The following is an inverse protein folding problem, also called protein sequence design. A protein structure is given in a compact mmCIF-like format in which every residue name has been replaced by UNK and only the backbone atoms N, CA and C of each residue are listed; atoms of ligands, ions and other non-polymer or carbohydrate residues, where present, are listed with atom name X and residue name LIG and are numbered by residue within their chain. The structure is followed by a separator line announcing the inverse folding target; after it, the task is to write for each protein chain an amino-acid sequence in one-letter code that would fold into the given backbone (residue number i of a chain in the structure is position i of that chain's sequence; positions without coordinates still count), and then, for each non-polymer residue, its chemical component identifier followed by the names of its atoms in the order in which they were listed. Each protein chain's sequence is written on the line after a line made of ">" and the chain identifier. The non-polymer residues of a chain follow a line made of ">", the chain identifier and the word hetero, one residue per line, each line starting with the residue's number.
data_IF_293638354705
#
_entry.id   IF_293638354705
#
_cell.length_a   1.000
_cell.length_b   1.000
_cell.length_c   1.000
_cell.angle_alpha   90.00
_cell.angle_beta   90.00
_cell.angle_gamma   90.00
#
_symmetry.space_group_name_H-M   'P 1'
#
loop_
_entity.id
_entity.type
_entity.pdbx_description
1 polymer ?
#
# COMPACT_ATOMS: atom_id res chain seq x y z
N UNK A 1 -20.16 -36.50 11.16
CA UNK A 1 -20.02 -34.96 10.14
C UNK A 1 -19.69 -34.30 11.00
N UNK A 2 -18.07 -33.98 10.54
CA UNK A 2 -17.10 -32.95 11.19
C UNK A 2 -17.96 -31.47 11.29
N UNK A 3 -17.77 -30.82 12.33
CA UNK A 3 -18.29 -29.14 12.47
C UNK A 3 -17.41 -28.60 11.91
N UNK A 4 -18.53 -27.33 10.86
CA UNK A 4 -17.21 -26.73 10.36
C UNK A 4 -16.33 -25.49 11.14
N UNK A 5 -15.29 -25.46 10.82
CA UNK A 5 -14.54 -24.08 11.47
C UNK A 5 -15.04 -23.25 11.33
N UNK A 6 -15.48 -22.20 12.34
CA UNK A 6 -15.83 -20.82 12.99
C UNK A 6 -14.36 -19.95 13.32
N UNK A 7 -13.51 -18.97 12.56
CA UNK A 7 -12.97 -18.31 12.59
C UNK A 7 -13.77 -16.99 13.45
N UNK A 8 -13.39 -17.09 15.19
CA UNK A 8 -14.05 -15.90 16.13
C UNK A 8 -13.82 -14.36 15.45
N UNK A 9 -12.44 -14.45 14.86
CA UNK A 9 -11.65 -13.24 14.29
C UNK A 9 -12.01 -13.01 12.36
N UNK A 10 -13.17 -13.52 12.35
CA UNK A 10 -13.23 -13.45 10.52
C UNK A 10 -13.64 -11.71 10.30
N UNK A 11 -14.89 -11.26 11.26
CA UNK A 11 -15.42 -9.93 10.96
C UNK A 11 -13.87 -9.36 11.14
N UNK A 12 -12.76 -9.39 12.26
CA UNK A 12 -12.14 -8.68 11.84
C UNK A 12 -10.55 -8.62 10.98
N UNK A 13 -10.50 -9.91 10.55
CA UNK A 13 -9.68 -10.07 9.29
C UNK A 13 -10.50 -9.52 8.03
N UNK A 14 -11.61 -9.55 7.91
CA UNK A 14 -12.37 -8.93 6.70
C UNK A 14 -12.46 -7.46 7.01
N UNK A 15 -12.35 -6.14 8.11
CA UNK A 15 -11.79 -5.44 8.08
C UNK A 15 -10.76 -5.13 8.01
N UNK A 16 -9.68 -5.89 8.62
CA UNK A 16 -7.96 -5.58 8.24
C UNK A 16 -8.08 -5.73 6.65
N UNK A 17 -8.82 -6.59 5.88
CA UNK A 17 -8.78 -6.71 4.60
C UNK A 17 -9.00 -5.18 3.33
N UNK A 18 -9.96 -4.72 4.34
CA UNK A 18 -10.89 -3.42 3.95
C UNK A 18 -9.50 -2.25 4.18
N UNK A 19 -9.38 -2.34 5.12
CA UNK A 19 -7.90 -1.30 5.29
C UNK A 19 -6.89 -1.33 5.03
N UNK A 20 -6.61 -2.22 4.47
CA UNK A 20 -4.92 -2.63 3.53
C UNK A 20 -5.55 -2.43 2.23
N UNK A 21 -6.59 -2.73 1.43
CA UNK A 21 -7.15 -2.16 0.65
C UNK A 21 -7.12 -0.52 0.30
N UNK A 22 -7.84 0.46 1.13
CA UNK A 22 -7.77 1.77 1.59
C UNK A 22 -6.16 2.42 1.75
N UNK A 23 -5.39 1.55 1.91
CA UNK A 23 -3.79 2.50 2.35
C UNK A 23 -3.17 2.27 1.04
N UNK A 24 -3.40 0.76 -0.02
CA UNK A 24 -2.89 0.52 -1.01
C UNK A 24 -3.38 1.86 -1.76
N UNK A 25 -4.47 2.08 -2.18
CA UNK A 25 -5.22 3.11 -2.73
C UNK A 25 -4.77 4.57 -2.49
N UNK A 26 -4.61 4.46 -1.27
CA UNK A 26 -4.24 6.35 -0.74
C UNK A 26 -2.84 6.13 -1.18
N UNK A 27 -1.66 4.78 -1.08
CA UNK A 27 -0.92 4.95 -2.07
C UNK A 27 -0.69 5.34 -3.56
N UNK A 28 -1.25 4.53 -3.97
CA UNK A 28 -1.71 4.46 -5.49
C UNK A 28 -1.95 6.03 -5.75
N UNK A 29 -2.80 7.56 -5.22
CA UNK A 29 -3.21 8.73 -5.11
C UNK A 29 -2.03 8.98 -5.07
N UNK A 30 -1.27 8.82 -3.74
CA UNK A 30 0.21 9.96 -3.57
C UNK A 30 0.84 9.40 -4.44
N UNK A 31 1.22 8.43 -4.85
CA UNK A 31 2.38 7.89 -6.30
C UNK A 31 1.61 8.97 -7.26
N UNK A 32 0.46 9.31 -7.91
CA UNK A 32 0.28 9.84 -8.66
C UNK A 32 -0.14 11.51 -8.80
N UNK A 33 -0.12 11.56 -7.85
CA UNK A 33 0.20 13.39 -7.49
C UNK A 33 1.73 13.47 -7.56
N UNK A 34 2.59 12.56 -6.79
CA UNK A 34 3.66 12.88 -6.89
C UNK A 34 4.41 13.06 -8.47
N UNK A 35 4.02 12.49 -9.27
CA UNK A 35 5.04 12.30 -10.24
C UNK A 35 4.36 13.10 -10.99
N UNK A 36 2.92 13.59 -11.28
CA UNK A 36 2.42 14.74 -12.09
C UNK A 36 3.07 16.15 -11.45
N UNK A 37 3.54 16.25 -9.92
CA UNK A 37 4.05 17.39 -9.71
C UNK A 37 5.54 17.55 -10.16
N UNK A 38 5.96 16.09 -9.95
CA UNK A 38 7.56 16.16 -10.80
C UNK A 38 7.78 16.36 -12.30
N UNK A 39 6.50 15.80 -12.78
CA UNK A 39 6.61 16.77 -14.44
C UNK A 39 5.93 17.86 -14.59
N UNK A 40 5.28 18.48 -13.91
CA UNK A 40 5.44 20.12 -13.75
C UNK A 40 6.32 20.89 -13.15
N UNK A 41 6.87 20.11 -12.36
CA UNK A 41 8.58 21.32 -11.99
C UNK A 41 9.54 20.94 -13.05
N UNK A 42 9.51 19.87 -13.44
CA UNK A 42 10.32 19.73 -14.86
C UNK A 42 9.96 20.52 -16.25
N UNK A 43 8.90 20.58 -16.02
CA UNK A 43 8.52 21.91 -17.18
C UNK A 43 8.84 23.19 -16.73
N UNK A 44 9.19 23.60 -16.08
CA UNK A 44 8.77 25.26 -15.23
C UNK A 44 10.83 24.95 -15.26
N UNK A 45 11.73 24.22 -15.06
CA UNK A 45 12.45 23.93 -14.85
C UNK A 45 13.32 24.11 -16.77
N UNK A 46 12.80 23.37 -17.50
CA UNK A 46 12.69 23.57 -19.04
C UNK A 46 12.55 24.63 -19.74
N UNK A 47 11.38 25.31 -19.04
CA UNK A 47 11.44 26.71 -19.87
C UNK A 47 12.01 27.92 -18.68
N UNK A 48 12.84 27.86 -17.57
CA UNK A 48 13.84 28.28 -17.07
C UNK A 48 14.98 28.26 -18.11
N UNK A 49 15.43 27.43 -18.53
CA UNK A 49 16.48 26.90 -19.09
C UNK A 49 16.38 27.61 -20.07
N UNK A 50 15.23 27.36 -21.49
CA UNK A 50 15.35 27.80 -22.26
C UNK A 50 14.74 29.61 -21.81
N UNK A 51 14.49 30.03 -21.67
CA UNK A 51 14.57 31.48 -21.10
C UNK A 51 15.87 31.87 -20.85
N UNK A 52 17.05 31.53 -20.26
CA UNK A 52 18.03 32.07 -19.68
C UNK A 52 19.49 31.53 -20.98
N UNK A 53 18.67 30.57 -21.82
CA UNK A 53 19.39 30.42 -23.34
C UNK A 53 18.91 31.70 -24.38
N UNK A 54 18.01 31.65 -24.54
CA UNK A 54 17.16 32.74 -25.52
C UNK A 54 17.65 34.32 -24.75
N UNK A 55 17.76 34.17 -23.44
CA UNK A 55 18.48 35.85 -22.99
C UNK A 55 20.00 35.83 -23.65
N UNK A 56 20.71 34.55 -23.69
CA UNK A 56 22.23 34.94 -23.92
C UNK A 56 22.43 35.34 -25.04
N UNK A 57 21.35 34.66 -26.00
CA UNK A 57 21.68 34.40 -27.21
C UNK A 57 21.30 36.18 -27.76
N UNK A 58 20.50 36.85 -27.54
CA UNK A 58 20.05 38.16 -27.76
C UNK A 58 20.37 39.19 -27.46
N UNK A 59 20.82 40.27 -28.39
CA UNK A 59 21.00 41.86 -27.89
C UNK A 59 19.89 42.87 -27.64
N UNK A 60 18.96 42.56 -26.73
CA UNK A 60 17.82 43.43 -26.05
C UNK A 60 18.45 44.59 -25.52
N UNK A 61 17.41 45.55 -25.87
CA UNK A 61 17.51 46.88 -25.15
C UNK A 61 16.95 47.03 -23.74
N UNK A 62 17.43 48.36 -23.22
CA UNK A 62 17.19 47.91 -21.95
C UNK A 62 16.24 47.97 -21.24
N UNK A 63 15.22 48.43 -21.90
CA UNK A 63 13.79 48.27 -21.47
C UNK A 63 13.37 47.32 -21.54
N UNK A 64 13.63 45.85 -22.63
CA UNK A 64 13.93 44.47 -22.87
C UNK A 64 13.93 44.24 -21.62
N UNK A 65 15.65 44.02 -21.10
CA UNK A 65 15.58 43.60 -20.05
C UNK A 65 15.18 43.36 -18.79
N UNK A 66 14.41 44.74 -18.28
CA UNK A 66 13.59 44.60 -16.95
C UNK A 66 12.49 43.63 -17.30
N UNK A 67 11.92 43.53 -18.24
CA UNK A 67 11.04 42.18 -18.63
C UNK A 67 11.39 41.01 -18.31
N UNK A 68 12.58 40.72 -19.20
CA UNK A 68 13.80 39.11 -18.91
C UNK A 68 13.66 38.72 -17.42
N UNK A 69 14.22 40.07 -17.04
CA UNK A 69 14.49 39.49 -15.31
C UNK A 69 13.07 39.49 -14.71
N UNK A 70 12.17 39.60 -14.84
CA UNK A 70 10.63 40.03 -14.10
C UNK A 70 10.49 38.28 -13.97
N UNK A 71 10.30 38.17 -15.63
CA UNK A 71 9.60 36.89 -16.09
C UNK A 71 11.04 35.35 -15.75
N UNK A 72 12.12 36.01 -15.78
CA UNK A 72 13.07 34.84 -14.99
C UNK A 72 12.51 34.46 -13.90
N UNK A 73 12.45 35.85 -12.46
CA UNK A 73 12.48 35.68 -11.24
C UNK A 73 11.00 35.27 -10.92
N UNK A 74 9.50 35.42 -11.65
CA UNK A 74 8.21 34.62 -11.57
C UNK A 74 8.66 33.18 -11.57
N UNK A 75 9.52 32.85 -12.75
CA UNK A 75 9.70 31.76 -13.38
C UNK A 75 10.38 30.50 -12.12
N UNK A 76 11.71 31.25 -11.79
CA UNK A 76 12.23 30.63 -10.49
C UNK A 76 11.62 30.83 -9.26
N UNK A 77 10.48 31.44 -8.99
CA UNK A 77 10.04 31.31 -7.68
C UNK A 77 8.64 30.36 -7.69
N UNK A 78 8.39 30.21 -8.97
CA UNK A 78 7.12 29.47 -9.59
C UNK A 78 8.29 27.91 -9.02
N UNK A 79 9.52 28.07 -10.07
CA UNK A 79 10.38 26.02 -9.27
C UNK A 79 10.27 26.14 -7.99
N UNK A 80 10.37 27.33 -6.79
CA UNK A 80 11.23 26.99 -5.82
C UNK A 80 9.82 26.48 -5.12
N UNK A 81 8.93 27.37 -5.82
CA UNK A 81 7.10 26.67 -5.02
C UNK A 81 6.78 25.09 -5.33
N UNK A 82 7.10 25.11 -6.79
CA UNK A 82 6.74 23.68 -7.04
C UNK A 82 7.80 22.55 -6.49
N UNK A 83 8.84 22.79 -5.79
CA UNK A 83 9.88 21.70 -5.55
C UNK A 83 9.53 21.31 -3.91
N UNK A 84 8.53 22.75 -3.15
CA UNK A 84 8.75 22.67 -1.88
C UNK A 84 7.09 21.62 -1.60
N UNK A 85 6.58 22.03 -2.79
CA UNK A 85 5.31 21.15 -3.08
C UNK A 85 5.23 19.72 -3.30
N UNK A 86 6.18 19.60 -3.57
CA UNK A 86 6.78 17.92 -4.35
C UNK A 86 7.34 17.02 -3.26
N UNK A 87 8.33 17.95 -2.34
CA UNK A 87 8.73 17.57 -1.00
C UNK A 87 7.45 17.21 -0.03
N UNK A 88 6.67 17.75 -0.08
CA UNK A 88 5.57 17.78 0.60
C UNK A 88 5.00 16.23 -0.03
N UNK A 89 4.93 16.27 -1.00
CA UNK A 89 4.16 14.82 -1.54
C UNK A 89 4.67 13.81 -1.43
N UNK A 90 6.50 13.91 -1.39
CA UNK A 90 7.32 12.63 -1.20
C UNK A 90 7.33 12.35 0.52
N UNK A 91 6.89 13.34 0.73
CA UNK A 91 6.94 12.81 2.79
C UNK A 91 5.43 12.13 2.71
N UNK A 92 4.62 12.44 1.96
CA UNK A 92 3.04 11.70 2.22
C UNK A 92 3.30 10.53 1.71
N UNK A 93 4.03 10.43 0.32
CA UNK A 93 3.86 9.20 -0.38
C UNK A 93 4.59 8.10 0.67
N UNK A 94 5.96 8.55 1.26
CA UNK A 94 6.79 7.68 2.75
C UNK A 94 5.45 6.89 3.26
N UNK A 95 4.91 8.08 3.98
CA UNK A 95 3.66 7.82 5.19
C UNK A 95 3.08 7.04 4.52
N UNK A 96 2.17 7.48 3.53
CA UNK A 96 1.48 6.43 2.82
C UNK A 96 2.13 4.72 2.61
N UNK A 97 3.59 4.31 2.45
CA UNK A 97 4.29 3.47 2.22
C UNK A 97 4.35 2.73 3.39
N UNK A 98 4.79 3.45 4.12
CA UNK A 98 4.53 2.71 6.11
C UNK A 98 3.30 2.40 5.74
N UNK A 99 2.32 2.88 5.84
CA UNK A 99 0.88 2.60 6.45
C UNK A 99 0.48 1.36 5.61
N UNK A 100 0.84 1.52 4.12
CA UNK A 100 0.08 0.01 3.49
C UNK A 100 1.12 -1.30 4.24
N UNK A 101 2.46 -1.08 4.38
CA UNK A 101 3.11 -2.09 4.74
C UNK A 101 2.66 -2.60 6.14
N UNK A 102 2.34 -1.59 7.45
CA UNK A 102 1.74 -1.89 8.69
C UNK A 102 0.41 -2.53 8.24
N UNK A 103 -0.85 -2.16 7.44
CA UNK A 103 -1.60 -2.99 7.13
C UNK A 103 -1.33 -4.42 6.50
N UNK A 104 -0.57 -4.37 5.48
CA UNK A 104 -0.48 -5.51 4.68
C UNK A 104 0.50 -6.61 6.03
N UNK A 105 1.07 -6.60 6.91
CA UNK A 105 1.12 -7.00 8.06
C UNK A 105 -0.10 -7.74 9.21
N UNK A 106 -0.36 -6.29 9.50
CA UNK A 106 -1.45 -6.63 10.55
C UNK A 106 -2.64 -7.71 9.95
N UNK A 107 -2.77 -8.03 8.43
CA UNK A 107 -3.91 -8.44 7.97
C UNK A 107 -2.95 -10.12 8.27
N UNK A 108 -1.73 -10.18 7.21
CA UNK A 108 -1.19 -11.46 7.16
C UNK A 108 -1.23 -11.91 9.19
N UNK A 109 -0.91 -11.19 9.35
CA UNK A 109 -1.18 -12.23 11.39
C UNK A 109 -2.06 -12.76 11.69
N UNK A 110 -2.79 -12.08 11.13
CA UNK A 110 -4.55 -12.90 11.52
C UNK A 110 -4.82 -13.91 10.46
N UNK A 111 -4.33 -13.84 9.45
CA UNK A 111 -4.67 -14.91 8.55
C UNK A 111 -3.38 -16.03 8.89
N UNK A 112 -2.13 -15.82 9.53
CA UNK A 112 -1.23 -16.90 9.96
C UNK A 112 -2.32 -17.80 11.02
N UNK A 113 -2.91 -16.53 12.36
CA UNK A 113 -3.85 -17.35 12.80
C UNK A 113 -4.82 -18.11 12.46
N UNK A 114 -5.12 -17.59 12.01
CA UNK A 114 -6.59 -18.48 11.04
C UNK A 114 -6.27 -19.62 10.74
N UNK A 115 -5.18 -19.64 9.70
CA UNK A 115 -4.91 -20.91 9.29
C UNK A 115 -4.27 -21.80 9.97
N UNK A 116 -3.66 -21.11 11.43
CA UNK A 116 -3.03 -22.40 12.91
C UNK A 116 -4.48 -23.15 13.19
N UNK A 117 -5.25 -22.31 13.51
CA UNK A 117 -6.34 -22.70 14.53
C UNK A 117 -7.54 -23.34 13.33
N UNK A 118 -7.51 -23.20 11.96
CA UNK A 118 -7.94 -24.10 11.14
C UNK A 118 -7.83 -25.69 11.14
N UNK A 119 -6.16 -25.46 11.41
CA UNK A 119 -5.30 -26.69 11.09
C UNK A 119 -5.20 -27.12 12.25
N UNK A 120 -5.18 -26.97 13.62
CA UNK A 120 -5.27 -27.57 14.65
C UNK A 120 -7.24 -28.39 14.71
N UNK A 121 -8.10 -27.59 13.80
CA UNK A 121 -9.55 -27.78 14.51
C UNK A 121 -9.56 -29.48 13.47
N UNK A 122 -8.79 -28.99 12.31
CA UNK A 122 -8.69 -30.77 11.55
C UNK A 122 -8.21 -31.49 12.27
N UNK A 123 -6.96 -31.32 12.86
CA UNK A 123 -6.37 -32.50 13.29
C UNK A 123 -7.07 -32.78 14.47
N UNK A 124 -8.12 -32.23 15.34
CA UNK A 124 -8.35 -32.50 16.13
C UNK A 124 -9.81 -33.93 15.89
N UNK A 125 -10.51 -33.20 14.74
CA UNK A 125 -11.51 -33.41 14.18
C UNK A 125 -10.94 -34.68 13.84
N UNK A 126 -10.29 -35.17 12.94
CA UNK A 126 -9.55 -36.42 12.29
C UNK A 126 -9.35 -37.39 13.42
N UNK A 127 -8.49 -37.00 14.62
CA UNK A 127 -8.47 -37.90 15.96
C UNK A 127 -9.49 -38.53 16.62
N UNK A 128 -10.50 -37.05 16.70
CA UNK A 128 -11.92 -37.82 17.12
C UNK A 128 -12.53 -39.01 16.32
N UNK A 129 -12.39 -38.95 14.97
CA UNK A 129 -12.92 -39.82 13.81
C UNK A 129 -12.35 -41.16 14.13
N UNK A 130 -10.97 -40.93 14.26
CA UNK A 130 -10.07 -42.52 14.29
C UNK A 130 -10.89 -42.99 15.64
N UNK A 131 -10.48 -41.98 16.62
CA UNK A 131 -10.76 -43.16 18.17
C UNK A 131 -12.31 -43.24 18.02
N UNK A 132 -13.52 -42.93 17.28
CA UNK A 132 -14.77 -43.25 17.29
C UNK A 132 -15.16 -44.63 16.29
N UNK A 133 -13.55 -44.47 15.06
CA UNK A 133 -13.76 -45.90 14.35
C UNK A 133 -13.19 -46.94 15.16
N UNK A 134 -12.18 -46.68 15.93
CA UNK A 134 -11.00 -48.03 16.84
C UNK A 134 -12.20 -48.51 17.79
N UNK A 135 -13.18 -47.44 18.77
CA UNK A 135 -14.33 -47.28 19.55
C UNK A 135 -15.25 -49.18 19.20
N UNK A 136 -15.75 -48.08 17.97
CA UNK A 136 -16.71 -49.07 17.06
C UNK A 136 -16.28 -50.49 16.80
N UNK A 137 -14.51 -50.54 15.97
CA UNK A 137 -14.19 -51.83 15.44
C UNK A 137 -13.87 -52.96 16.70
N UNK A 138 -13.85 -51.99 18.10
CA UNK A 138 -13.49 -52.64 18.95
C UNK A 138 -14.81 -53.74 19.60
N UNK A 139 -15.70 -52.75 19.72
CA UNK A 139 -17.48 -53.02 20.12
C UNK A 139 -18.05 -53.97 18.57
N UNK A 140 -17.20 -54.10 17.74
CA UNK A 140 -18.03 -55.15 16.54
C UNK A 140 -17.14 -56.42 16.79
N UNK A 141 -16.22 -56.10 17.07
CA UNK A 141 -14.93 -57.39 17.32
C UNK A 141 -15.25 -58.38 18.85
N UNK A 142 -16.09 -58.09 19.55
CA UNK A 142 -16.17 -58.60 20.97
C UNK A 142 -16.84 -60.21 20.31
N UNK A 143 -15.47 -61.13 20.28
CA UNK A 143 -16.33 -62.27 19.97
C UNK A 143 -17.87 -62.82 20.99
N UNK A 144 -18.28 -63.71 20.11
CA UNK A 144 -19.65 -64.54 20.61
C UNK A 144 -18.29 -65.86 21.22
N UNK A 145 -18.18 -65.52 22.60
CA UNK A 145 -17.60 -66.80 23.01
C UNK A 145 -18.67 -68.31 23.27
N UNK A 146 -18.67 -69.01 22.46
CA UNK A 146 -19.64 -70.44 22.31
C UNK A 146 -18.71 -71.41 23.27
#
# INVERSE_FOLDING_TARGET
>A
MARPFHFKLDKVLDYREQLEEQARGALARAQVARDAQADRLADLERRLAAHLAAQAESRTSANDMWLWRQYRDALSQDVSIARVELNGLELKLQRCRAEAVERSKDRKLLEKLKQTQAKRHHDQENAREEKENDEMATLRYEPHDH
#
